data_IF_169601115843
#
_entry.id   IF_169601115843
#
_cell.length_a   1.000
_cell.length_b   1.000
_cell.length_c   1.000
_cell.angle_alpha   90.00
_cell.angle_beta   90.00
_cell.angle_gamma   90.00
#
_symmetry.space_group_name_H-M   'P 1'
#
loop_
_entity.id
_entity.type
_entity.pdbx_description
1 polymer ?
#
# COMPACT_ATOMS: atom_id res chain seq x y z
N UNK A 1 6.11 -9.82 20.60
CA UNK A 1 6.50 -8.40 20.36
C UNK A 1 6.16 -8.14 18.59
N UNK A 2 5.15 -7.61 18.50
CA UNK A 2 5.06 -7.40 16.83
C UNK A 2 6.25 -6.91 15.97
N UNK A 3 6.82 -7.48 15.18
CA UNK A 3 7.99 -6.80 14.43
C UNK A 3 7.30 -5.47 13.20
N UNK A 4 7.77 -4.31 13.87
CA UNK A 4 7.34 -3.61 13.03
C UNK A 4 8.03 -3.42 11.91
N UNK A 5 7.77 -3.73 10.77
CA UNK A 5 8.10 -3.28 9.49
C UNK A 5 9.00 -2.08 9.17
N UNK A 6 10.27 -2.51 8.87
CA UNK A 6 11.34 -1.03 8.69
C UNK A 6 10.49 -0.02 7.51
N UNK A 7 9.79 1.10 7.79
CA UNK A 7 9.41 2.01 7.01
C UNK A 7 9.81 2.24 5.71
N UNK A 8 9.64 2.41 4.76
CA UNK A 8 9.80 2.08 3.12
C UNK A 8 9.62 3.40 2.20
N UNK A 9 10.77 4.52 1.76
CA UNK A 9 10.54 5.49 1.59
C UNK A 9 9.86 5.31 0.44
N UNK A 10 8.73 5.87 0.09
CA UNK A 10 8.04 6.09 -1.06
C UNK A 10 8.74 7.63 -2.16
N UNK A 11 9.28 6.82 -3.32
CA UNK A 11 9.88 8.80 -4.15
C UNK A 11 8.18 8.76 -5.20
N UNK A 12 7.74 10.00 -4.19
CA UNK A 12 6.97 10.12 -5.44
C UNK A 12 7.38 11.73 -5.67
N UNK A 13 6.32 12.67 -7.09
CA UNK A 13 6.68 13.80 -7.09
C UNK A 13 5.76 15.05 -5.95
N UNK A 14 6.69 15.98 -5.39
CA UNK A 14 5.86 16.97 -4.37
C UNK A 14 4.52 17.35 -4.35
N UNK A 15 4.04 17.45 -5.63
CA UNK A 15 3.05 17.83 -6.23
C UNK A 15 1.92 16.83 -5.77
N UNK A 16 2.45 15.90 -6.55
CA UNK A 16 1.19 14.42 -5.91
C UNK A 16 1.29 14.04 -4.23
N UNK A 17 2.53 14.15 -3.95
CA UNK A 17 2.37 14.11 -2.24
C UNK A 17 1.45 14.76 -1.58
N UNK A 18 1.37 16.23 -2.32
CA UNK A 18 0.76 17.43 -1.40
C UNK A 18 -0.86 17.15 -1.66
N UNK A 19 -1.36 17.01 -2.93
CA UNK A 19 -2.61 16.43 -2.93
C UNK A 19 -3.19 15.15 -2.47
N UNK A 20 -2.10 14.31 -2.39
CA UNK A 20 -2.15 13.04 -1.59
C UNK A 20 -2.65 13.47 -0.31
N UNK A 21 -1.54 14.47 0.13
CA UNK A 21 -2.33 14.62 2.09
C UNK A 21 -3.42 14.99 2.67
N UNK A 22 -3.88 16.29 1.26
CA UNK A 22 -4.99 17.27 0.99
C UNK A 22 -6.20 15.68 1.28
N UNK A 23 -6.36 14.32 0.73
CA UNK A 23 -7.48 13.66 0.31
C UNK A 23 -7.01 12.82 1.93
N UNK A 24 -5.92 12.41 2.44
CA UNK A 24 -6.12 11.82 3.52
C UNK A 24 -6.37 12.64 5.09
N UNK A 25 -6.12 13.82 4.39
CA UNK A 25 -6.61 14.64 5.39
C UNK A 25 -8.63 14.55 5.67
N UNK A 26 -8.83 14.86 4.76
CA UNK A 26 -10.02 14.43 4.41
C UNK A 26 -10.90 13.81 4.88
N UNK A 27 -9.97 12.38 4.95
CA UNK A 27 -10.56 11.37 5.56
C UNK A 27 -10.36 10.78 7.01
N UNK A 28 -9.94 12.21 7.45
CA UNK A 28 -9.36 11.70 8.64
C UNK A 28 -8.39 10.46 9.06
N UNK A 29 -7.48 10.30 8.19
CA UNK A 29 -6.53 9.55 8.00
C UNK A 29 -5.10 9.59 8.06
N UNK A 30 -4.10 9.00 8.13
CA UNK A 30 -2.50 9.42 8.07
C UNK A 30 -2.31 8.82 6.46
N UNK A 31 -1.50 9.48 5.92
CA UNK A 31 -0.94 9.39 4.65
C UNK A 31 -0.53 7.71 4.64
N UNK A 32 0.04 7.58 5.57
CA UNK A 32 0.22 6.17 5.55
C UNK A 32 -0.83 4.95 6.02
N UNK A 33 -1.65 5.22 6.41
CA UNK A 33 -2.99 4.83 6.54
C UNK A 33 -3.99 5.11 5.36
N UNK A 34 -4.12 5.85 4.40
CA UNK A 34 -4.59 5.70 3.57
C UNK A 34 -3.91 5.37 2.30
N UNK A 35 -2.32 5.21 2.51
CA UNK A 35 -1.32 4.27 1.44
C UNK A 35 -2.09 2.96 1.78
N UNK A 36 -2.17 2.28 2.96
CA UNK A 36 -2.94 1.14 2.98
C UNK A 36 -3.85 0.62 2.51
N UNK A 37 -4.57 1.59 2.69
CA UNK A 37 -5.96 1.77 2.14
C UNK A 37 -6.41 1.54 0.70
N UNK A 38 -5.83 2.24 0.02
CA UNK A 38 -5.55 2.02 -1.48
C UNK A 38 -5.20 0.88 -1.76
N UNK A 39 -3.89 0.21 -1.61
CA UNK A 39 -3.53 -0.83 -1.83
C UNK A 39 -4.25 -1.73 -1.53
N UNK A 40 -5.57 -1.63 -0.27
CA UNK A 40 -5.97 -3.00 -0.15
C UNK A 40 -7.00 -2.93 -1.43
N UNK A 41 -7.54 -1.80 -1.60
CA UNK A 41 -8.99 -1.20 -2.50
C UNK A 41 -8.57 -1.82 -3.56
N UNK A 42 -6.95 -1.64 -4.39
CA UNK A 42 -6.37 -1.84 -5.70
C UNK A 42 -6.37 -3.59 -5.89
N UNK A 43 -5.99 -3.84 -4.48
CA UNK A 43 -5.90 -5.93 -4.59
C UNK A 43 -7.02 -6.48 -5.11
N UNK A 44 -8.22 -5.76 -3.96
CA UNK A 44 -9.38 -6.64 -3.82
C UNK A 44 -10.09 -5.84 -5.35
N UNK A 45 -9.92 -4.71 -6.02
CA UNK A 45 -10.34 -4.70 -7.70
C UNK A 45 -9.67 -5.54 -8.33
N UNK A 46 -8.38 -5.74 -8.02
CA UNK A 46 -8.03 -6.60 -9.21
C UNK A 46 -8.11 -7.79 -9.28
N UNK A 47 -8.20 -8.36 -7.92
CA UNK A 47 -8.97 -10.00 -7.50
C UNK A 47 -10.10 -9.88 -7.76
N UNK A 48 -10.92 -9.36 -8.02
CA UNK A 48 -12.69 -9.32 -8.91
C UNK A 48 -12.32 -9.20 -10.04
N UNK A 49 -11.33 -8.86 -10.68
CA UNK A 49 -11.54 -8.50 -12.27
C UNK A 49 -10.55 -10.26 -12.70
N UNK A 50 -9.32 -10.29 -12.13
CA UNK A 50 -8.64 -10.96 -12.92
C UNK A 50 -8.02 -12.45 -11.76
N UNK A 51 -9.21 -12.53 -11.01
CA UNK A 51 -9.14 -13.84 -9.58
C UNK A 51 -8.21 -13.66 -9.05
N UNK A 52 -8.14 -14.35 -7.80
CA UNK A 52 -7.24 -14.25 -6.47
C UNK A 52 -5.89 -14.36 -6.77
N UNK A 53 -5.12 -13.76 -6.13
CA UNK A 53 -3.94 -13.53 -6.37
C UNK A 53 -3.19 -14.45 -5.38
N UNK A 54 -2.79 -15.65 -6.08
CA UNK A 54 -2.15 -16.76 -5.11
C UNK A 54 -0.61 -16.38 -4.45
N UNK A 55 -0.38 -15.83 -3.59
CA UNK A 55 0.94 -15.89 -2.68
C UNK A 55 1.47 -16.59 -2.20
N UNK A 56 2.05 -17.59 -3.03
CA UNK A 56 3.32 -18.40 -2.47
C UNK A 56 4.63 -18.00 -1.33
N UNK A 57 4.71 -17.78 -0.06
CA UNK A 57 5.50 -17.56 0.63
C UNK A 57 6.84 -17.65 0.49
N UNK A 58 6.89 -19.02 -0.06
CA UNK A 58 8.65 -19.34 -0.64
C UNK A 58 8.96 -18.88 -1.85
N UNK A 59 8.53 -18.08 -2.95
CA UNK A 59 8.66 -17.62 -4.27
C UNK A 59 8.89 -16.20 -3.99
N UNK A 60 8.04 -15.34 -2.97
CA UNK A 60 8.58 -13.93 -2.68
C UNK A 60 9.82 -13.46 -2.21
N UNK A 61 10.18 -14.55 -1.42
CA UNK A 61 11.61 -14.52 0.02
C UNK A 61 12.32 -15.64 -0.80
N UNK A 62 12.61 -15.16 -2.00
CA UNK A 62 14.33 -16.42 -2.61
C UNK A 62 15.06 -15.39 -2.36
N UNK A 63 15.90 -15.55 -1.20
CA UNK A 63 17.25 -14.92 -1.08
C UNK A 63 17.83 -15.65 -1.99
N UNK A 64 18.12 -14.61 -3.11
CA UNK A 64 18.94 -15.19 -4.22
C UNK A 64 20.86 -14.80 -3.53
#
# INVERSE_FOLDING_TARGET
MAVQQNPYPLRIDKNTMDKFKIIAKENGRSVNKEIEILLKNVISEYEAEHGKIEIDEDELYKKK
#
